data_IF_164786368839
#
_entry.id   IF_164786368839
#
_cell.length_a   1.000
_cell.length_b   1.000
_cell.length_c   1.000
_cell.angle_alpha   90.00
_cell.angle_beta   90.00
_cell.angle_gamma   90.00
#
_symmetry.space_group_name_H-M   'P 1'
#
loop_
_entity.id
_entity.type
_entity.pdbx_description
1 polymer ?
#
# COMPACT_ATOMS: atom_id res chain seq x y z
N UNK A 1 30.21 -28.20 -6.03
CA UNK A 1 28.52 -28.22 -5.85
C UNK A 1 28.27 -26.64 -5.86
N UNK A 2 27.93 -25.81 -6.23
CA UNK A 2 27.69 -24.48 -5.85
C UNK A 2 26.04 -24.58 -5.29
N UNK A 3 25.91 -23.96 -4.19
CA UNK A 3 24.70 -24.17 -3.27
C UNK A 3 23.54 -23.39 -3.40
N UNK A 4 22.13 -23.45 -4.29
CA UNK A 4 21.05 -23.05 -4.41
C UNK A 4 20.52 -23.51 -2.90
N UNK A 5 20.08 -22.89 -1.74
CA UNK A 5 19.57 -23.04 -1.38
C UNK A 5 18.36 -22.33 -0.63
N UNK A 6 16.94 -23.32 -1.89
CA UNK A 6 15.87 -22.66 -1.72
C UNK A 6 15.16 -23.24 -0.83
N UNK A 7 15.77 -23.64 0.29
CA UNK A 7 14.94 -24.96 0.98
C UNK A 7 14.80 -24.50 2.69
N UNK A 8 15.07 -23.34 3.18
CA UNK A 8 14.72 -22.61 4.69
C UNK A 8 13.38 -22.80 4.84
N UNK A 9 12.70 -23.66 4.79
CA UNK A 9 11.32 -23.47 5.14
C UNK A 9 10.58 -22.83 6.22
N UNK A 10 10.34 -21.45 6.04
CA UNK A 10 9.90 -20.49 7.16
C UNK A 10 8.42 -21.33 8.12
N UNK A 11 8.26 -22.34 8.09
CA UNK A 11 6.39 -22.81 8.49
C UNK A 11 7.39 -24.06 9.56
N UNK A 12 8.92 -23.64 9.89
CA UNK A 12 9.29 -24.54 10.83
C UNK A 12 9.67 -23.89 12.05
N UNK A 13 9.95 -22.29 12.19
CA UNK A 13 9.65 -20.86 12.51
C UNK A 13 8.75 -21.04 13.08
N UNK A 14 8.45 -20.31 14.65
CA UNK A 14 7.37 -19.44 15.40
C UNK A 14 7.23 -17.86 14.25
N UNK A 15 5.89 -17.86 14.10
CA UNK A 15 6.13 -16.45 13.12
C UNK A 15 6.87 -15.23 13.93
N UNK A 16 6.49 -15.02 14.97
CA UNK A 16 7.38 -14.13 16.25
C UNK A 16 8.62 -14.76 16.23
N UNK A 17 9.53 -15.56 16.24
CA UNK A 17 11.12 -15.70 15.66
C UNK A 17 11.13 -15.42 14.56
N UNK A 18 10.56 -15.95 12.97
CA UNK A 18 10.69 -15.37 12.00
C UNK A 18 11.00 -13.88 11.70
N UNK A 19 9.56 -13.21 12.19
CA UNK A 19 10.01 -11.85 12.47
C UNK A 19 10.56 -11.11 12.51
N UNK A 20 11.71 -11.96 13.68
CA UNK A 20 13.18 -10.95 13.90
C UNK A 20 14.06 -10.95 13.06
N UNK A 21 13.90 -11.69 12.67
CA UNK A 21 15.11 -11.51 10.90
C UNK A 21 14.31 -10.46 9.85
N UNK A 22 13.39 -9.82 9.75
CA UNK A 22 12.69 -8.94 9.08
C UNK A 22 12.77 -7.29 10.31
N UNK A 23 13.83 -7.38 11.51
CA UNK A 23 13.68 -6.52 12.70
C UNK A 23 14.91 -6.25 12.27
N UNK A 24 16.21 -7.29 11.52
CA UNK A 24 17.56 -7.35 11.14
C UNK A 24 17.57 -6.00 9.54
N UNK A 25 16.33 -6.17 8.76
CA UNK A 25 16.47 -5.64 8.08
C UNK A 25 16.11 -4.42 7.85
N UNK A 26 17.39 -3.35 7.62
CA UNK A 26 17.26 -1.60 7.76
C UNK A 26 17.41 -1.22 6.55
N UNK A 27 16.77 -0.59 6.57
CA UNK A 27 16.22 0.29 4.96
C UNK A 27 17.83 1.55 5.04
N UNK A 28 18.17 1.56 3.88
CA UNK A 28 19.16 2.37 3.70
C UNK A 28 18.95 3.42 3.83
N UNK A 29 19.67 4.55 4.55
CA UNK A 29 19.07 5.67 4.74
C UNK A 29 18.89 6.92 3.76
N UNK A 30 19.15 6.25 2.14
CA UNK A 30 18.87 7.53 1.17
C UNK A 30 17.73 7.09 0.41
N UNK A 31 17.43 5.59 0.71
CA UNK A 31 16.05 5.26 0.09
C UNK A 31 15.00 6.17 1.15
N UNK A 32 15.37 5.89 2.47
CA UNK A 32 14.10 6.36 3.28
C UNK A 32 14.47 8.20 3.42
N UNK A 33 15.17 8.85 2.88
CA UNK A 33 14.96 10.64 2.51
C UNK A 33 14.44 10.50 1.59
N UNK A 34 14.71 9.43 0.28
CA UNK A 34 13.89 10.10 -1.17
C UNK A 34 12.78 9.78 -0.84
N UNK A 35 11.90 8.49 -0.16
CA UNK A 35 10.66 8.19 0.45
C UNK A 35 9.94 9.42 0.87
N UNK A 36 10.64 9.72 2.01
CA UNK A 36 10.12 11.15 3.02
C UNK A 36 10.07 12.45 1.99
N UNK A 37 11.13 12.41 0.55
CA UNK A 37 10.15 13.79 -0.10
C UNK A 37 8.91 13.38 -1.13
N UNK A 38 9.05 11.94 -1.34
CA UNK A 38 7.38 11.85 -1.63
C UNK A 38 6.48 11.59 -0.80
N UNK A 39 6.44 11.13 0.19
CA UNK A 39 5.61 11.42 1.26
C UNK A 39 5.49 12.81 2.15
N UNK A 40 6.34 14.07 1.84
CA UNK A 40 6.12 15.58 2.00
C UNK A 40 5.58 15.91 0.90
N UNK A 41 5.76 15.22 -0.38
CA UNK A 41 4.80 16.01 -1.71
C UNK A 41 3.07 15.72 -1.77
N UNK A 42 3.10 14.50 -1.24
CA UNK A 42 2.11 13.62 -0.88
C UNK A 42 0.94 14.63 0.10
N UNK A 43 1.49 14.71 1.31
CA UNK A 43 0.68 15.52 2.53
C UNK A 43 1.17 16.90 1.74
N UNK A 44 1.89 17.93 0.99
CA UNK A 44 1.92 19.06 0.45
C UNK A 44 0.28 18.94 -0.03
N UNK A 45 -0.10 18.53 -1.00
CA UNK A 45 -1.31 17.99 -1.88
C UNK A 45 -2.18 18.02 -0.94
N UNK A 46 -2.62 17.49 0.17
CA UNK A 46 -3.56 17.02 1.35
C UNK A 46 -3.57 18.25 1.71
N UNK A 47 -2.77 18.93 2.15
CA UNK A 47 -2.10 20.02 2.94
C UNK A 47 -3.54 21.37 2.02
N UNK A 48 -3.15 21.13 0.49
CA UNK A 48 -3.33 22.56 -0.34
C UNK A 48 -5.08 22.04 -0.33
N UNK A 49 -5.58 21.17 -0.43
CA UNK A 49 -6.82 20.13 -0.87
C UNK A 49 -7.86 20.64 0.61
N UNK A 50 -7.02 20.77 1.68
CA UNK A 50 -8.03 21.25 3.20
C UNK A 50 -7.81 22.71 3.64
N UNK A 51 -7.28 23.46 2.73
CA UNK A 51 -6.57 24.76 2.86
C UNK A 51 -7.62 25.60 1.96
N UNK A 52 -8.78 25.42 1.47
CA UNK A 52 -10.07 25.85 1.25
C UNK A 52 -10.49 26.71 2.13
N UNK A 53 -11.27 27.99 1.54
CA UNK A 53 -11.67 28.84 2.93
C UNK A 53 -13.05 27.93 3.48
N UNK A 54 -12.37 27.81 5.10
CA UNK A 54 -13.45 27.54 5.71
C UNK A 54 -13.02 26.04 6.99
N UNK A 55 -11.78 26.09 6.65
CA UNK A 55 -11.22 24.40 7.49
C UNK A 55 -10.04 25.07 8.07
N UNK A 56 -9.81 25.02 8.93
CA UNK A 56 -8.87 25.60 10.49
C UNK A 56 -7.94 25.02 10.19
N UNK A 57 -6.82 25.60 10.93
CA UNK A 57 -5.20 25.02 10.66
C UNK A 57 -5.16 24.02 11.47
N UNK A 58 -5.00 22.93 11.61
CA UNK A 58 -4.74 21.32 11.99
C UNK A 58 -3.28 21.15 11.36
N UNK A 59 -2.85 21.07 13.08
CA UNK A 59 -1.28 20.97 13.20
C UNK A 59 -0.75 19.13 12.66
N UNK A 60 -2.13 18.77 12.46
CA UNK A 60 -1.46 17.59 12.22
C UNK A 60 -1.53 17.52 10.83
N UNK A 61 -0.22 16.56 10.22
CA UNK A 61 -0.02 15.80 8.38
C UNK A 61 -1.06 15.89 8.25
N UNK A 62 -1.47 16.22 7.04
CA UNK A 62 -3.12 15.42 5.84
C UNK A 62 -2.47 14.08 5.86
N UNK A 63 -3.34 13.06 5.89
CA UNK A 63 -3.54 12.24 5.87
C UNK A 63 -3.76 11.31 4.45
N UNK A 64 -3.20 10.42 4.15
CA UNK A 64 -3.07 9.94 2.82
C UNK A 64 -3.09 8.09 2.67
N UNK A 65 -3.77 7.79 1.90
CA UNK A 65 -3.98 6.78 1.41
C UNK A 65 -2.86 6.02 0.54
N UNK A 66 -2.10 4.76 0.70
CA UNK A 66 -1.54 4.27 -0.19
C UNK A 66 -1.87 3.13 -0.61
N UNK A 67 -1.92 2.71 -2.01
CA UNK A 67 -3.23 1.78 -2.77
C UNK A 67 -1.59 1.10 -3.54
N UNK A 68 -0.93 0.13 -3.59
CA UNK A 68 -0.48 -0.96 -4.31
C UNK A 68 -1.49 -1.79 -5.10
N UNK A 69 -0.79 -1.36 -6.81
CA UNK A 69 -1.48 -1.29 -7.78
C UNK A 69 -0.91 -2.35 -8.33
N UNK A 70 -1.50 -4.18 -8.61
CA UNK A 70 -0.87 -5.09 -8.97
C UNK A 70 -1.90 -5.59 -10.01
N UNK A 71 -1.36 -4.94 -11.22
CA UNK A 71 -2.21 -5.04 -12.44
C UNK A 71 -1.10 -4.83 -13.43
N UNK A 72 0.04 -5.71 -13.32
CA UNK A 72 0.55 -5.55 -14.49
C UNK A 72 0.96 -6.88 -15.53
N UNK A 73 0.57 -7.11 -16.73
CA UNK A 73 0.29 -7.46 -17.66
C UNK A 73 0.96 -9.30 -17.43
N UNK A 74 2.20 -9.04 -16.76
CA UNK A 74 2.55 -10.75 -16.62
C UNK A 74 1.88 -10.84 -15.02
N UNK A 75 2.00 -10.21 -14.61
CA UNK A 75 0.80 -10.48 -13.28
C UNK A 75 -0.77 -10.77 -13.75
N UNK A 76 -1.47 -10.57 -14.15
CA UNK A 76 -2.59 -10.58 -14.81
C UNK A 76 -2.82 -11.89 -15.57
N UNK A 77 -1.46 -12.11 -16.29
CA UNK A 77 -1.42 -13.85 -16.82
C UNK A 77 -0.93 -14.71 -16.14
N UNK A 78 -0.08 -14.06 -15.16
CA UNK A 78 0.29 -15.36 -13.69
C UNK A 78 -1.34 -15.48 -12.92
N UNK A 79 -2.21 -14.65 -12.22
CA UNK A 79 -3.02 -14.43 -11.66
C UNK A 79 -4.05 -15.50 -11.97
N UNK A 80 -4.50 -14.94 -13.13
CA UNK A 80 -5.51 -15.90 -14.16
C UNK A 80 -5.18 -17.31 -14.64
N UNK A 81 -4.03 -17.68 -14.38
CA UNK A 81 -3.41 -19.06 -14.63
C UNK A 81 -3.62 -19.73 -13.11
N UNK A 82 -3.37 -19.45 -12.24
CA UNK A 82 -3.67 -19.57 -10.84
C UNK A 82 -4.76 -19.79 -10.16
N UNK A 83 -5.54 -18.76 -10.95
CA UNK A 83 -7.45 -18.86 -10.45
C UNK A 83 -7.48 -20.04 -11.10
N UNK A 84 -7.36 -20.12 -12.01
CA UNK A 84 -8.31 -21.23 -12.86
C UNK A 84 -7.89 -22.36 -12.57
N UNK A 85 -6.64 -22.92 -12.18
CA UNK A 85 -6.17 -23.89 -11.52
C UNK A 85 -6.31 -24.62 -9.73
N UNK A 86 -6.48 -23.26 -9.11
CA UNK A 86 -6.66 -23.50 -7.55
C UNK A 86 -8.66 -23.25 -7.62
N UNK A 87 -8.95 -23.17 -8.80
CA UNK A 87 -11.07 -22.98 -8.47
C UNK A 87 -10.93 -21.75 -7.89
N UNK A 88 -10.55 -21.05 -8.14
CA UNK A 88 -10.67 -19.26 -7.01
C UNK A 88 -10.61 -18.27 -8.11
N UNK A 89 -11.29 -17.31 -7.82
CA UNK A 89 -11.23 -16.07 -8.02
C UNK A 89 -11.17 -14.88 -7.49
N UNK A 90 -10.06 -14.34 -6.47
CA UNK A 90 -9.92 -13.46 -5.53
C UNK A 90 -8.55 -13.54 -5.80
N UNK A 91 -7.55 -13.67 -6.19
CA UNK A 91 -6.37 -13.15 -6.55
C UNK A 91 -6.16 -12.24 -7.79
N UNK A 92 -6.87 -12.05 -8.93
CA UNK A 92 -6.53 -10.83 -9.65
C UNK A 92 -7.64 -10.05 -8.86
N UNK A 93 -7.38 -8.60 -9.52
CA UNK A 93 -8.08 -7.41 -9.68
C UNK A 93 -8.01 -6.76 -10.49
N UNK A 94 -9.39 -6.15 -11.26
CA UNK A 94 -9.27 -5.29 -12.24
C UNK A 94 -8.85 -4.18 -11.66
N UNK A 95 -8.87 -3.36 -12.45
CA UNK A 95 -8.36 -1.70 -11.97
C UNK A 95 -9.77 -1.19 -11.63
N UNK A 96 -10.79 -1.63 -12.33
CA UNK A 96 -12.44 -0.84 -11.73
C UNK A 96 -12.80 -1.51 -10.60
N UNK A 97 -12.07 -2.79 -10.12
CA UNK A 97 -12.87 -3.71 -8.64
C UNK A 97 -11.75 -2.61 -8.01
N UNK A 98 -10.78 -2.31 -7.98
CA UNK A 98 -9.65 -2.01 -7.03
C UNK A 98 -10.12 -0.48 -6.94
N UNK A 99 -10.70 0.18 -7.55
CA UNK A 99 -11.15 1.77 -7.89
C UNK A 99 -12.24 1.49 -6.76
N UNK A 100 -13.16 0.92 -7.04
CA UNK A 100 -14.95 0.48 -7.03
C UNK A 100 -14.60 0.28 -5.21
N UNK A 101 -13.50 -0.56 -4.61
CA UNK A 101 -13.33 -1.31 -3.41
C UNK A 101 -12.55 0.13 -2.73
N UNK A 102 -11.69 0.29 -2.94
CA UNK A 102 -11.02 1.91 -2.39
C UNK A 102 -11.90 2.82 -1.88
N UNK A 103 -12.84 2.87 -2.73
CA UNK A 103 -14.27 3.71 -2.74
C UNK A 103 -14.87 3.74 -1.84
N UNK A 104 -15.40 2.40 -1.22
CA UNK A 104 -16.09 1.66 0.13
C UNK A 104 -15.50 1.48 1.39
N UNK A 105 -14.01 2.14 1.41
CA UNK A 105 -13.44 2.12 2.97
C UNK A 105 -13.95 3.32 3.66
N UNK A 106 -14.97 2.85 4.80
CA UNK A 106 -15.44 3.79 6.15
C UNK A 106 -14.58 4.78 6.40
N UNK A 107 -15.29 5.83 6.77
CA UNK A 107 -14.49 6.68 7.54
C UNK A 107 -13.75 7.23 6.94
N UNK A 108 -13.31 7.06 5.53
CA UNK A 108 -12.54 8.19 4.95
C UNK A 108 -12.90 9.95 4.85
N UNK A 109 -12.64 10.52 5.64
CA UNK A 109 -12.67 12.49 5.55
C UNK A 109 -12.21 12.58 4.04
N UNK A 110 -12.97 12.72 3.05
CA UNK A 110 -12.75 13.31 1.94
C UNK A 110 -12.69 15.42 2.34
N UNK A 111 -11.47 15.90 1.29
CA UNK A 111 -10.74 14.88 0.15
C UNK A 111 -9.28 14.40 0.72
N UNK A 112 -9.05 13.30 0.34
CA UNK A 112 -8.28 12.74 0.72
C UNK A 112 -7.16 12.55 -0.50
N UNK A 113 -5.64 12.39 -0.17
CA UNK A 113 -4.91 11.75 -1.56
C UNK A 113 -4.59 10.79 -1.53
N UNK A 114 -5.00 9.90 -2.74
CA UNK A 114 -4.71 8.20 -2.73
C UNK A 114 -3.09 8.10 -3.30
N UNK A 115 -2.24 7.66 -2.96
CA UNK A 115 -0.75 7.76 -3.32
C UNK A 115 -0.83 6.14 -4.12
N UNK A 116 -1.02 5.87 -5.51
CA UNK A 116 -0.69 4.94 -6.70
C UNK A 116 0.62 4.22 -6.83
N UNK A 117 1.21 3.68 -5.48
CA UNK A 117 2.58 2.45 -6.13
C UNK A 117 2.13 1.40 -6.94
N UNK A 118 2.49 1.54 -8.14
CA UNK A 118 2.55 1.04 -9.24
C UNK A 118 3.50 0.69 -10.21
N UNK A 119 3.87 -0.23 -10.48
CA UNK A 119 4.98 -0.23 -11.46
C UNK A 119 4.83 -0.01 -13.42
N UNK A 120 5.15 1.82 -13.23
CA UNK A 120 4.27 2.41 -14.54
C UNK A 120 5.06 1.81 -16.00
N UNK A 121 6.22 0.65 -15.74
CA UNK A 121 6.82 0.90 -17.06
C UNK A 121 6.25 -0.60 -17.43
N UNK A 122 5.42 -1.22 -16.47
CA UNK A 122 4.19 -2.48 -17.11
C UNK A 122 2.90 -1.88 -17.49
N UNK A 123 2.41 -0.70 -17.34
CA UNK A 123 1.06 -0.54 -17.74
C UNK A 123 1.05 0.34 -18.94
N UNK A 124 -0.01 -0.09 -19.64
CA UNK A 124 -0.25 0.28 -21.02
C UNK A 124 -1.24 1.51 -21.11
N UNK A 125 -1.77 1.84 -19.93
CA UNK A 125 -2.91 2.67 -19.88
C UNK A 125 -2.96 4.18 -18.57
N UNK A 126 -2.94 5.22 -19.41
CA UNK A 126 -2.44 6.61 -18.55
C UNK A 126 -4.40 6.96 -17.68
N UNK A 127 -5.49 5.80 -18.13
CA UNK A 127 -6.32 5.97 -17.15
C UNK A 127 -6.60 5.47 -15.53
N UNK A 128 -5.16 5.25 -15.00
CA UNK A 128 -5.01 4.62 -13.35
C UNK A 128 -5.69 5.86 -12.68
N UNK A 129 -5.90 7.37 -12.93
CA UNK A 129 -6.25 8.55 -11.90
C UNK A 129 -7.49 8.87 -12.08
N UNK A 130 -8.22 7.95 -12.85
CA UNK A 130 -9.37 8.68 -13.94
C UNK A 130 -10.98 7.29 -12.72
N UNK A 131 -11.78 7.72 -12.41
CA UNK A 131 -12.58 6.77 -12.05
C UNK A 131 -13.01 6.37 -10.57
N UNK A 132 -12.68 7.49 -9.76
CA UNK A 132 -12.08 7.59 -8.30
C UNK A 132 -13.58 8.00 -8.03
N UNK A 133 -13.86 7.66 -6.74
CA UNK A 133 -15.06 8.08 -6.37
C UNK A 133 -14.70 9.77 -5.91
N UNK A 134 -15.95 10.57 -5.24
CA UNK A 134 -16.13 12.18 -5.20
C UNK A 134 -15.29 12.17 -3.99
N UNK A 135 -13.89 13.04 -3.86
CA UNK A 135 -13.06 13.42 -2.66
C UNK A 135 -11.61 12.48 -2.76
N UNK A 136 -12.12 11.26 -3.50
CA UNK A 136 -10.54 10.76 -3.73
C UNK A 136 -9.43 11.25 -4.70
N UNK A 137 -8.50 11.57 -4.58
CA UNK A 137 -7.69 12.12 -5.49
C UNK A 137 -6.86 11.51 -5.60
N UNK A 138 -6.38 10.44 -6.71
CA UNK A 138 -5.52 9.87 -6.84
C UNK A 138 -4.10 10.25 -7.54
N UNK A 139 -3.05 10.08 -7.25
CA UNK A 139 -1.86 10.69 -7.72
C UNK A 139 -0.93 9.67 -8.05
N UNK A 140 -0.46 9.37 -8.91
CA UNK A 140 0.68 8.84 -9.48
C UNK A 140 2.45 9.52 -9.49
N UNK A 141 3.34 9.26 -9.35
CA UNK A 141 4.91 9.31 -9.60
C UNK A 141 5.09 11.36 -10.02
N UNK A 142 4.50 10.75 -11.13
CA UNK A 142 5.01 12.03 -12.45
C UNK A 142 3.55 12.95 -11.75
N UNK A 143 1.92 12.43 -11.36
CA UNK A 143 1.12 13.41 -10.98
C UNK A 143 2.00 14.32 -9.83
N UNK A 144 2.79 13.66 -8.78
CA UNK A 144 3.35 14.37 -7.75
C UNK A 144 4.40 14.97 -8.28
N UNK A 145 5.08 14.83 -9.44
CA UNK A 145 6.07 15.41 -9.72
C UNK A 145 7.59 15.34 -9.15
N UNK A 146 7.42 13.80 -8.76
CA UNK A 146 8.50 12.97 -8.13
C UNK A 146 8.86 11.97 -8.95
N UNK A 147 8.68 12.12 -10.05
CA UNK A 147 9.22 10.62 -11.35
C UNK A 147 10.75 10.73 -11.23
N UNK A 148 11.50 12.21 -11.17
CA UNK A 148 13.15 12.86 -11.21
C UNK A 148 13.56 11.67 -10.20
N UNK A 149 12.76 11.27 -9.20
CA UNK A 149 13.58 10.59 -7.59
C UNK A 149 13.36 9.39 -8.16
N UNK A 150 12.72 9.03 -8.59
CA UNK A 150 12.38 7.18 -9.15
C UNK A 150 13.39 6.82 -10.33
N UNK A 151 13.38 7.64 -11.24
CA UNK A 151 14.12 7.15 -12.61
C UNK A 151 15.65 7.62 -12.38
N UNK A 152 16.26 8.03 -11.04
CA UNK A 152 17.81 8.07 -10.76
C UNK A 152 17.94 6.30 -10.37
N UNK A 153 16.92 5.37 -10.22
CA UNK A 153 16.95 4.50 -9.49
C UNK A 153 16.77 3.40 -10.53
N UNK A 154 17.20 1.71 -9.81
CA UNK A 154 17.27 0.69 -10.94
C UNK A 154 15.76 0.43 -10.08
N UNK A 155 14.89 -0.61 -10.89
CA UNK A 155 13.54 -0.90 -10.54
C UNK A 155 13.32 -1.12 -8.93
N UNK A 156 14.04 -1.94 -8.78
CA UNK A 156 14.19 -2.68 -7.03
C UNK A 156 14.29 -1.65 -6.36
N UNK A 157 14.89 -0.53 -6.19
CA UNK A 157 15.44 0.15 -5.37
C UNK A 157 14.12 1.21 -5.45
N UNK A 158 13.80 1.61 -6.94
CA UNK A 158 11.74 2.56 -7.19
C UNK A 158 10.98 1.81 -6.49
N UNK A 159 10.93 0.33 -5.81
CA UNK A 159 9.97 -0.61 -5.49
C UNK A 159 10.43 -0.46 -3.63
N UNK A 160 11.79 -0.03 -3.24
CA UNK A 160 11.55 0.22 -2.03
C UNK A 160 11.29 1.49 -1.88
N UNK A 161 11.45 2.46 -2.78
CA UNK A 161 10.80 3.81 -2.10
C UNK A 161 9.20 3.47 -2.50
N UNK A 162 8.80 3.04 -3.25
CA UNK A 162 7.29 2.71 -2.91
C UNK A 162 7.01 1.91 -1.61
N UNK A 163 7.80 0.69 -1.19
CA UNK A 163 7.33 0.27 0.01
C UNK A 163 7.51 0.81 1.15
N UNK A 164 8.27 2.39 1.22
CA UNK A 164 8.78 3.10 2.36
C UNK A 164 7.20 4.01 2.73
N UNK A 165 6.73 4.11 1.20
CA UNK A 165 5.67 5.13 0.90
C UNK A 165 4.53 4.38 1.92
N UNK A 166 4.28 3.39 1.44
CA UNK A 166 3.31 2.69 1.95
C UNK A 166 3.45 2.35 3.24
N UNK A 167 4.59 2.21 3.68
CA UNK A 167 4.40 1.64 5.02
C UNK A 167 3.93 3.34 5.84
N UNK A 168 4.70 4.20 5.28
CA UNK A 168 4.23 5.60 6.31
C UNK A 168 2.75 5.77 6.11
N UNK A 169 1.87 5.46 5.29
CA UNK A 169 0.46 5.64 5.08
C UNK A 169 -0.58 5.78 6.21
N UNK A 170 -1.64 6.19 6.09
CA UNK A 170 -2.76 6.41 7.25
C UNK A 170 -3.59 5.48 7.28
N UNK A 171 -3.47 5.08 5.60
CA UNK A 171 -4.37 3.67 5.19
C UNK A 171 -3.48 2.90 4.54
N UNK A 172 -3.65 1.67 4.15
CA UNK A 172 -2.74 0.99 3.11
C UNK A 172 -3.46 -0.13 2.36
N UNK A 173 -3.89 -0.38 1.35
CA UNK A 173 -4.53 -1.06 0.33
C UNK A 173 -3.80 -1.81 -0.69
N UNK A 174 -3.45 -2.83 -0.31
CA UNK A 174 -2.71 -3.74 -1.43
C UNK A 174 -3.80 -5.23 -1.54
N UNK A 175 -3.02 -5.94 -2.56
CA UNK A 175 -3.17 -7.38 -2.67
C UNK A 175 -2.51 -8.42 -1.99
N UNK A 176 -3.57 -8.95 -1.36
CA UNK A 176 -3.12 -10.15 -0.53
C UNK A 176 -2.23 -11.71 -1.19
N UNK A 177 -2.07 -11.51 -2.05
CA UNK A 177 -1.16 -12.82 -2.74
C UNK A 177 0.10 -11.59 -3.80
N UNK A 178 -0.05 -10.30 -3.11
CA UNK A 178 1.55 -9.90 -3.97
C UNK A 178 2.63 -10.10 -2.43
N UNK A 179 3.69 -10.09 -2.87
CA UNK A 179 4.96 -10.78 -1.66
C UNK A 179 5.33 -8.65 -1.33
N UNK A 180 5.26 -7.75 -2.11
CA UNK A 180 4.96 -6.56 -2.14
C UNK A 180 3.95 -6.19 -1.11
N UNK A 181 3.21 -6.20 -0.86
CA UNK A 181 1.87 -5.70 0.03
C UNK A 181 2.08 -6.93 1.33
N UNK A 182 2.14 -7.90 1.33
CA UNK A 182 2.74 -8.63 2.32
C UNK A 182 3.63 -8.05 3.15
N UNK A 183 5.02 -7.85 2.55
CA UNK A 183 5.83 -7.11 3.30
C UNK A 183 5.43 -5.56 4.03
N UNK A 184 4.57 -4.68 3.37
CA UNK A 184 4.20 -3.76 3.90
C UNK A 184 3.32 -3.54 5.01
N UNK A 185 2.41 -4.73 4.85
CA UNK A 185 1.39 -5.19 6.18
C UNK A 185 2.15 -5.79 7.26
N UNK A 186 2.99 -6.88 6.88
CA UNK A 186 3.94 -7.07 7.79
C UNK A 186 4.86 -6.11 8.82
N UNK A 187 5.24 -5.15 8.27
CA UNK A 187 5.72 -4.13 8.38
C UNK A 187 5.06 -3.05 9.70
N UNK A 188 4.44 -2.64 9.22
CA UNK A 188 3.32 -2.12 9.55
C UNK A 188 2.84 -2.45 10.99
N UNK A 189 2.77 -3.82 10.73
CA UNK A 189 2.12 -4.55 11.87
C UNK A 189 3.43 -4.39 12.97
N UNK A 190 4.53 -5.04 12.86
CA UNK A 190 5.51 -4.90 13.72
C UNK A 190 5.82 -3.63 14.47
N UNK A 191 5.72 -2.69 13.29
CA UNK A 191 5.32 -1.17 14.14
C UNK A 191 3.98 -0.86 15.09
N UNK A 192 3.29 -1.62 14.88
CA UNK A 192 2.22 -1.19 15.95
C UNK A 192 2.68 -2.44 17.24
N UNK A 193 3.43 -3.00 16.52
CA UNK A 193 3.26 -3.88 17.83
C UNK A 193 4.50 -3.29 19.12
N UNK A 194 5.24 -3.19 18.54
CA UNK A 194 6.52 -2.41 19.20
C UNK A 194 5.97 -1.07 19.55
N UNK A 195 5.08 -0.33 19.31
CA UNK A 195 4.05 0.54 19.92
C UNK A 195 3.12 0.00 21.23
N UNK A 196 3.47 -0.89 21.41
CA UNK A 196 2.11 -2.24 22.77
C UNK A 196 1.24 -1.83 22.04
N UNK A 197 0.57 -1.85 20.83
CA UNK A 197 -0.44 -2.51 20.08
C UNK A 197 -0.91 -3.67 20.20
N UNK A 198 -1.77 -4.68 21.07
CA UNK A 198 -2.39 -6.02 20.71
C UNK A 198 -2.93 -6.29 20.42
N UNK A 199 -3.96 -5.45 19.33
CA UNK A 199 -4.79 -5.79 18.95
C UNK A 199 -4.81 -5.24 17.18
N UNK A 200 -4.83 -6.17 16.26
CA UNK A 200 -5.25 -5.47 15.28
C UNK A 200 -6.34 -5.18 14.58
N UNK A 201 -7.27 -5.53 15.10
CA UNK A 201 -8.65 -5.51 15.23
C UNK A 201 -9.50 -4.56 15.94
N UNK A 202 -10.79 -3.75 15.57
CA UNK A 202 -11.75 -3.06 16.22
C UNK A 202 -12.22 -3.94 17.34
N UNK A 203 -11.97 -4.15 18.61
CA UNK A 203 -13.10 -4.99 19.12
C UNK A 203 -13.99 -3.77 20.24
N UNK A 204 -15.41 -3.54 19.82
CA UNK A 204 -16.33 -2.94 20.46
C UNK A 204 -16.04 -2.10 21.43
N UNK A 205 -14.99 -2.12 22.12
CA UNK A 205 -14.59 -1.12 22.93
C UNK A 205 -13.32 -0.40 23.24
N UNK A 206 -12.52 -0.28 21.81
CA UNK A 206 -10.92 -0.03 21.58
C UNK A 206 -11.19 1.44 20.44
N UNK A 207 -10.35 2.15 20.83
CA UNK A 207 -10.26 2.98 19.56
C UNK A 207 -9.82 3.09 18.40
N UNK A 208 -9.95 3.60 17.50
CA UNK A 208 -9.20 3.75 15.85
C UNK A 208 -7.71 2.88 15.89
N UNK A 209 -8.07 1.80 14.82
CA UNK A 209 -7.15 0.72 14.41
C UNK A 209 -5.81 2.05 14.13
N UNK A 210 -4.80 2.04 14.63
CA UNK A 210 -3.76 2.70 13.99
C UNK A 210 -3.11 1.99 12.79
N UNK A 211 -3.25 2.98 11.76
CA UNK A 211 -2.38 2.23 10.72
C UNK A 211 -3.14 1.04 10.02
N UNK A 212 -5.00 1.16 9.27
CA UNK A 212 -5.42 0.41 8.79
C UNK A 212 -4.62 -0.35 7.82
N UNK A 213 -4.54 -1.35 7.20
CA UNK A 213 -4.38 -2.42 5.93
C UNK A 213 -5.11 -3.25 5.20
N UNK A 214 -5.65 -2.96 4.19
CA UNK A 214 -6.90 -3.85 3.86
C UNK A 214 -6.21 -4.75 2.37
N UNK A 215 -7.24 -5.76 1.73
CA UNK A 215 -6.63 -6.01 0.97
C UNK A 215 -8.19 -6.06 -0.33
N UNK A 216 -7.90 -5.42 -0.88
CA UNK A 216 -8.82 -5.02 -2.45
C UNK A 216 -9.38 -6.26 -2.90
N UNK A 217 -8.17 -7.63 -2.94
CA UNK A 217 -9.21 -8.85 -3.40
C UNK A 217 -9.63 -9.91 -2.29
N UNK A 218 -10.01 -9.31 -1.30
CA UNK A 218 -10.63 -10.10 -0.46
C UNK A 218 -11.87 -9.05 -0.39
N UNK A 219 -13.10 -9.77 0.06
CA UNK A 219 -14.43 -9.11 -0.14
C UNK A 219 -14.74 -9.07 1.44
N UNK A 220 -15.12 -7.87 2.06
CA UNK A 220 -15.48 -8.03 3.27
C UNK A 220 -16.98 -7.83 3.52
N UNK A 221 -17.52 -8.73 3.50
CA UNK A 221 -18.78 -9.00 4.14
C UNK A 221 -19.89 -8.25 2.96
N UNK A 222 -21.41 -7.99 3.85
CA UNK A 222 -22.43 -7.07 3.36
C UNK A 222 -21.88 -5.82 2.54
N UNK A 223 -20.71 -5.30 2.88
CA UNK A 223 -20.22 -3.95 2.62
C UNK A 223 -19.63 -3.82 1.16
N UNK A 224 -19.11 -4.97 0.69
CA UNK A 224 -18.19 -4.99 -0.98
C UNK A 224 -16.74 -4.14 -0.65
N UNK A 225 -16.30 -3.69 0.64
CA UNK A 225 -15.17 -3.72 0.66
C UNK A 225 -13.88 -4.61 0.92
N UNK A 226 -13.05 -3.20 1.34
CA UNK A 226 -11.88 -4.41 1.06
C UNK A 226 -11.03 -4.83 2.10
#
# INVERSE_FOLDING_TARGET
MVGKNPFLWHGHWPIKDYARVFECLVLIDDISKEADKVVSKIRQIGRKLRSEPGMGSSLRPAPYVAVHIRVEIDWMIHCKKLEQRSGVSQICSSKQEIIERVGKIINLEAPIVVYLAVADNLLNDSSLLSGWNKGLVPCEKKNLGVDGIYKKHPYLIQSAIDNEVCSKADIFVGNSFSTFSSHIVFERTQKMMRMGSTSSCKNENEVDVQWPSYAYNIAAGESNGP
#
